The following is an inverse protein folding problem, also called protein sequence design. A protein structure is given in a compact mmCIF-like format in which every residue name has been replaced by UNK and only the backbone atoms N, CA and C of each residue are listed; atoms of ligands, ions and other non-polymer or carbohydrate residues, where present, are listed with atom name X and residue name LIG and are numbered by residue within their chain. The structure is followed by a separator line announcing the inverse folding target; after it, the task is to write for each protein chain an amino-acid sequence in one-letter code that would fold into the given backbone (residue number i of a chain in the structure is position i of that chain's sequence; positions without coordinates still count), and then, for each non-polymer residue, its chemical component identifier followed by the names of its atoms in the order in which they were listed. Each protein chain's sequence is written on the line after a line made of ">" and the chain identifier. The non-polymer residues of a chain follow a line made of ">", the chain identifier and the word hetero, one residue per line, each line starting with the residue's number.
data_IF_553761683747
#
_entry.id   IF_553761683747
#
_cell.length_a   1.000
_cell.length_b   1.000
_cell.length_c   1.000
_cell.angle_alpha   90.00
_cell.angle_beta   90.00
_cell.angle_gamma   90.00
#
_symmetry.space_group_name_H-M   'P 1'
#
loop_
_entity.id
_entity.type
_entity.pdbx_description
1 polymer ?
#
# COMPACT_ATOMS: atom_id res chain seq x y z
N UNK A 1 -8.98 8.88 -28.78
CA UNK A 1 -7.25 8.60 -27.56
C UNK A 1 -8.52 7.90 -26.47
N UNK A 2 -7.92 6.72 -25.97
CA UNK A 2 -8.75 6.19 -24.47
C UNK A 2 -7.91 6.70 -23.13
N UNK A 3 -8.49 7.00 -22.33
CA UNK A 3 -8.01 7.63 -21.50
C UNK A 3 -7.33 6.53 -20.36
N UNK A 4 -6.36 6.85 -19.55
CA UNK A 4 -5.58 6.13 -18.75
C UNK A 4 -6.07 4.74 -18.36
N UNK A 5 -6.13 3.78 -17.87
CA UNK A 5 -6.57 2.63 -17.32
C UNK A 5 -5.99 2.95 -16.04
N UNK A 6 -6.95 2.80 -14.99
CA UNK A 6 -6.15 2.29 -13.47
C UNK A 6 -6.01 1.24 -12.86
N UNK A 7 -4.62 1.00 -12.95
CA UNK A 7 -4.29 -0.56 -12.30
C UNK A 7 -4.84 -1.13 -10.89
N UNK A 8 -6.67 -1.74 -11.38
CA UNK A 8 -7.18 -2.41 -10.27
C UNK A 8 -6.39 -2.56 -9.10
N UNK A 9 -5.20 -3.51 -9.28
CA UNK A 9 -4.17 -4.56 -8.33
C UNK A 9 -3.83 -3.65 -7.60
N UNK A 10 -3.25 -2.07 -7.73
CA UNK A 10 -3.23 -1.17 -7.16
C UNK A 10 -4.18 -0.82 -6.21
N UNK A 11 -5.23 -0.07 -6.83
CA UNK A 11 -6.09 0.22 -6.27
C UNK A 11 -6.69 -0.54 -5.15
N UNK A 12 -7.05 -1.76 -5.13
CA UNK A 12 -7.21 -2.78 -4.05
C UNK A 12 -5.86 -2.76 -2.50
N UNK A 13 -4.74 -2.25 -3.32
CA UNK A 13 -3.77 -2.25 -2.31
C UNK A 13 -3.27 -0.99 -1.75
N UNK A 14 -3.54 0.07 -2.57
CA UNK A 14 -2.66 1.46 -1.70
C UNK A 14 -4.05 2.59 -1.53
N UNK A 15 -4.04 3.24 -0.63
CA UNK A 15 -4.84 4.70 -0.50
C UNK A 15 -4.32 5.63 -0.23
N UNK A 16 -4.55 6.67 -1.25
CA UNK A 16 -4.08 7.91 -1.05
C UNK A 16 -4.38 8.87 0.61
N UNK A 17 -4.14 9.60 1.28
CA UNK A 17 -4.35 10.11 2.30
C UNK A 17 -4.60 11.57 1.80
N UNK A 18 -5.27 12.28 2.82
CA UNK A 18 -5.86 13.79 2.29
C UNK A 18 -4.52 14.60 1.83
N UNK A 19 -3.08 14.57 2.96
CA UNK A 19 -1.91 15.02 2.53
C UNK A 19 -0.60 14.39 1.39
N UNK A 20 -2.01 13.57 0.01
CA UNK A 20 -0.83 13.00 -1.12
C UNK A 20 -0.42 11.73 -0.34
N UNK A 21 0.05 11.59 0.97
CA UNK A 21 0.78 9.89 0.92
C UNK A 21 0.24 9.35 0.60
N UNK A 22 1.26 7.65 0.16
CA UNK A 22 0.30 6.54 -0.15
C UNK A 22 0.57 5.65 1.14
N UNK A 23 -0.86 5.05 1.76
CA UNK A 23 -1.07 4.33 2.64
C UNK A 23 -0.96 2.97 2.30
N UNK A 24 -0.28 2.27 3.01
CA UNK A 24 -0.05 0.48 2.52
C UNK A 24 -0.47 -0.46 3.87
N UNK A 25 -0.97 -1.35 3.33
CA UNK A 25 -1.02 -2.67 4.56
C UNK A 25 0.82 -3.33 4.16
N UNK A 26 1.14 -3.77 5.75
CA UNK A 26 2.27 -4.40 6.06
C UNK A 26 2.14 -5.76 5.50
N UNK A 27 2.95 -6.22 4.69
CA UNK A 27 2.89 -7.92 4.69
C UNK A 27 3.36 -9.06 6.24
N UNK A 28 3.41 -9.87 5.62
CA UNK A 28 3.56 -11.28 6.90
C UNK A 28 2.27 -11.39 8.09
N UNK A 29 0.91 -10.74 7.99
CA UNK A 29 0.40 -11.02 8.77
C UNK A 29 -1.05 -12.44 8.24
N UNK A 30 -0.79 -12.67 7.08
CA UNK A 30 -1.82 -14.15 6.61
C UNK A 30 -1.03 -15.53 6.91
N UNK A 31 -0.61 -15.75 7.00
CA UNK A 31 0.55 -17.00 8.02
C UNK A 31 1.63 -16.95 8.72
N UNK A 32 1.93 -18.19 8.94
CA UNK A 32 3.19 -18.44 9.76
C UNK A 32 3.39 -17.22 11.24
N UNK A 33 2.08 -17.30 12.05
CA UNK A 33 1.83 -15.74 12.97
C UNK A 33 2.31 -17.16 14.53
N UNK A 34 2.49 -18.27 14.10
CA UNK A 34 2.80 -19.11 15.31
C UNK A 34 4.53 -19.04 15.99
N UNK A 35 4.85 -18.32 14.99
CA UNK A 35 6.55 -18.59 15.04
C UNK A 35 6.56 -16.96 14.97
N UNK A 36 5.91 -16.36 14.93
CA UNK A 36 6.15 -14.76 14.86
C UNK A 36 5.85 -14.35 16.39
N UNK A 37 6.60 -13.58 17.05
CA UNK A 37 6.99 -12.81 18.38
C UNK A 37 5.73 -11.81 18.25
N UNK A 38 4.89 -11.29 19.20
CA UNK A 38 3.70 -10.43 19.40
C UNK A 38 3.91 -9.20 18.93
N UNK A 39 5.28 -8.64 19.55
CA UNK A 39 6.01 -7.61 18.80
C UNK A 39 5.62 -7.35 17.24
N UNK A 40 6.31 -8.08 16.72
CA UNK A 40 6.60 -8.25 14.93
C UNK A 40 4.64 -8.22 14.82
N UNK A 41 3.95 -9.25 14.93
CA UNK A 41 2.50 -9.07 14.72
C UNK A 41 2.09 -7.98 15.06
N UNK A 42 1.91 -6.94 16.06
CA UNK A 42 1.36 -6.06 16.70
C UNK A 42 1.80 -4.81 15.17
N UNK A 43 3.25 -4.73 15.03
CA UNK A 43 4.13 -3.92 14.05
C UNK A 43 3.34 -4.03 12.99
N UNK A 44 3.33 -5.11 12.31
CA UNK A 44 2.85 -5.70 11.33
C UNK A 44 1.44 -5.56 10.84
N UNK A 45 0.45 -5.44 11.82
CA UNK A 45 -0.95 -5.35 12.02
C UNK A 45 -1.23 -3.57 11.37
N UNK A 46 -0.48 -2.24 11.74
CA UNK A 46 -0.21 -1.40 11.33
C UNK A 46 -0.20 -1.00 10.04
N UNK A 47 -0.96 0.19 10.19
CA UNK A 47 -0.72 0.88 8.58
C UNK A 47 0.79 1.54 7.96
N UNK A 48 1.29 1.34 7.28
CA UNK A 48 2.50 1.93 6.84
C UNK A 48 2.04 2.48 5.62
N UNK A 49 3.36 3.79 5.58
CA UNK A 49 3.68 4.63 4.43
C UNK A 49 4.18 3.88 3.05
N UNK A 50 3.95 4.25 1.82
CA UNK A 50 5.36 3.78 1.24
C UNK A 50 6.20 4.76 0.85
N UNK A 51 7.52 3.74 0.92
CA UNK A 51 8.85 4.99 0.98
C UNK A 51 9.12 5.72 -0.38
N UNK A 52 9.54 6.80 -0.04
CA UNK A 52 9.44 8.00 -1.21
C UNK A 52 9.89 7.24 -2.80
N UNK A 53 10.76 6.53 -3.09
CA UNK A 53 11.06 6.31 -3.82
C UNK A 53 10.16 5.47 -5.09
N UNK A 54 9.32 4.82 -3.90
CA UNK A 54 8.20 4.06 -4.85
C UNK A 54 6.93 4.77 -5.01
N UNK A 55 6.74 6.24 -4.66
CA UNK A 55 5.74 6.91 -4.64
C UNK A 55 5.11 7.38 -6.32
N UNK A 56 6.34 7.61 -7.00
CA UNK A 56 6.11 7.86 -8.67
C UNK A 56 5.43 6.56 -9.29
N UNK A 57 5.96 5.36 -9.09
CA UNK A 57 5.73 4.23 -9.67
C UNK A 57 3.62 3.93 -8.92
N UNK A 58 3.47 4.40 -8.06
CA UNK A 58 2.42 4.14 -7.46
C UNK A 58 1.06 5.32 -8.40
N UNK A 59 1.61 6.74 -8.41
CA UNK A 59 1.03 7.39 -8.85
C UNK A 59 0.67 6.98 -10.40
N UNK A 60 1.87 6.69 -11.51
CA UNK A 60 2.10 5.71 -12.57
C UNK A 60 0.41 4.82 -12.50
N UNK A 61 0.62 4.31 -11.65
CA UNK A 61 -0.76 3.04 -11.60
C UNK A 61 -2.04 3.21 -11.46
N UNK A 62 -2.39 4.19 -10.24
CA UNK A 62 -3.46 5.30 -9.93
C UNK A 62 -3.54 6.86 -10.55
N UNK A 63 -3.81 6.95 -11.34
CA UNK A 63 -4.16 8.18 -12.81
C UNK A 63 -4.84 9.01 -11.94
N UNK A 64 -6.51 8.37 -11.10
CA UNK A 64 -7.61 9.33 -11.20
C UNK A 64 -7.02 9.47 -9.64
N UNK A 65 -6.37 8.87 -8.59
CA UNK A 65 -6.54 8.66 -6.95
C UNK A 65 -5.77 9.93 -6.59
N UNK A 66 -5.03 11.06 -7.21
CA UNK A 66 -4.20 12.02 -7.56
C UNK A 66 -4.33 13.14 -7.42
#
# INVERSE_FOLDING_TARGET
>A
MPKMKTRKSAAKRYSVTGTGKVKRSRCGLRHKLEVKSQKRKNRAGGPALVHQSEHEKVRRMLPYAF
#
